data_IF_570285107636
#
_entry.id   IF_570285107636
#
_cell.length_a   1.000
_cell.length_b   1.000
_cell.length_c   1.000
_cell.angle_alpha   90.00
_cell.angle_beta   90.00
_cell.angle_gamma   90.00
#
_symmetry.space_group_name_H-M   'P 1'
#
loop_
_entity.id
_entity.type
_entity.pdbx_description
1 polymer ?
#
# COMPACT_ATOMS: atom_id res chain seq x y z
N UNK A 1 -45.68 -2.52 5.10
CA UNK A 1 -45.39 -1.81 3.59
C UNK A 1 -44.55 -0.56 3.83
N UNK A 2 -43.62 -0.35 3.31
CA UNK A 2 -42.58 -1.04 2.29
C UNK A 2 -41.01 -0.03 2.47
N UNK A 3 -40.18 -0.74 2.58
CA UNK A 3 -38.90 -0.40 2.59
C UNK A 3 -38.74 0.62 1.44
N UNK A 4 -38.30 1.95 1.32
CA UNK A 4 -38.44 3.04 0.49
C UNK A 4 -37.57 2.26 -0.83
N UNK A 5 -37.87 1.91 -1.90
CA UNK A 5 -37.34 1.56 -3.16
C UNK A 5 -36.37 2.58 -3.49
N UNK A 6 -35.88 3.63 -2.76
CA UNK A 6 -34.86 4.15 -3.12
C UNK A 6 -33.48 5.12 -2.60
N UNK A 7 -32.83 5.97 -2.85
CA UNK A 7 -31.62 6.35 -2.57
C UNK A 7 -31.26 7.91 -2.13
N UNK A 8 -31.29 8.52 -1.50
CA UNK A 8 -31.27 9.87 -1.43
C UNK A 8 -29.99 10.64 -1.68
N UNK A 9 -29.58 11.33 -2.56
CA UNK A 9 -28.20 12.03 -2.80
C UNK A 9 -28.50 13.44 -2.87
N UNK A 10 -27.66 13.80 -1.12
CA UNK A 10 -27.82 15.29 -1.52
C UNK A 10 -26.63 15.72 -2.08
N UNK A 11 -26.93 17.05 -2.85
CA UNK A 11 -25.63 17.57 -4.03
C UNK A 11 -25.14 18.32 -3.12
N UNK A 12 -23.73 18.50 -3.39
CA UNK A 12 -23.09 18.91 -2.57
C UNK A 12 -22.07 19.94 -3.33
N UNK A 13 -22.46 20.21 -4.84
CA UNK A 13 -22.03 20.64 -5.80
C UNK A 13 -22.75 21.47 -6.95
N UNK A 14 -23.31 22.85 -6.97
CA UNK A 14 -24.16 22.76 -8.18
C UNK A 14 -23.36 22.50 -9.58
N UNK A 15 -24.53 22.15 -10.44
CA UNK A 15 -24.47 21.63 -11.80
C UNK A 15 -25.61 22.15 -12.35
N UNK A 16 -25.06 22.86 -13.53
CA UNK A 16 -25.95 23.19 -14.90
C UNK A 16 -26.25 22.22 -16.09
N UNK A 17 -27.26 21.55 -16.20
CA UNK A 17 -27.61 20.34 -17.11
C UNK A 17 -26.76 20.87 -18.48
N UNK A 18 -26.52 19.14 -18.95
CA UNK A 18 -26.11 19.03 -20.68
C UNK A 18 -26.71 18.48 -20.99
N UNK A 19 -27.63 18.46 -22.47
CA UNK A 19 -29.04 17.98 -22.80
C UNK A 19 -29.03 16.73 -22.21
N UNK A 20 -30.28 16.35 -21.93
CA UNK A 20 -31.30 15.33 -21.30
C UNK A 20 -30.96 14.95 -20.03
N UNK A 21 -29.56 16.19 -19.09
CA UNK A 21 -29.56 15.86 -18.16
C UNK A 21 -30.38 17.22 -16.94
N UNK A 22 -30.17 17.02 -15.51
CA UNK A 22 -31.15 18.13 -14.62
C UNK A 22 -30.38 18.69 -13.95
N UNK A 23 -30.35 20.10 -13.67
CA UNK A 23 -30.01 20.60 -13.08
C UNK A 23 -30.19 20.78 -11.49
N UNK A 24 -28.77 21.02 -10.74
CA UNK A 24 -28.54 20.85 -9.28
C UNK A 24 -28.29 21.80 -8.76
N UNK A 25 -28.26 22.14 -7.50
CA UNK A 25 -27.97 22.94 -6.63
C UNK A 25 -27.76 22.71 -5.41
N UNK A 26 -26.18 22.91 -4.83
CA UNK A 26 -25.73 22.59 -3.18
C UNK A 26 -27.12 22.57 -2.44
N UNK A 27 -27.26 21.74 -1.65
CA UNK A 27 -28.35 21.20 -0.57
C UNK A 27 -29.52 20.23 -1.11
N UNK A 28 -29.54 20.28 -2.59
CA UNK A 28 -30.85 19.53 -3.55
C UNK A 28 -30.74 17.96 -2.61
N UNK A 29 -31.76 17.94 -2.74
CA UNK A 29 -32.01 15.97 -2.65
C UNK A 29 -32.89 15.29 -3.74
N UNK A 30 -31.94 14.32 -4.21
CA UNK A 30 -32.27 13.62 -5.45
C UNK A 30 -32.65 12.39 -5.42
N UNK A 31 -33.75 11.65 -5.42
CA UNK A 31 -34.24 10.38 -5.56
C UNK A 31 -33.53 9.29 -6.27
N UNK A 32 -32.90 8.07 -6.26
CA UNK A 32 -32.49 7.09 -6.93
C UNK A 32 -33.30 6.20 -7.20
N UNK A 33 -33.60 5.62 -7.73
CA UNK A 33 -34.61 3.71 -7.76
C UNK A 33 -33.54 3.06 -7.39
N UNK A 34 -33.95 2.60 -6.70
CA UNK A 34 -32.59 0.78 -6.14
C UNK A 34 -33.00 -0.59 -7.38
N UNK A 35 -32.26 -0.92 -7.77
CA UNK A 35 -30.58 -1.00 -7.24
C UNK A 35 -30.02 -0.01 -7.77
N UNK A 36 -28.93 0.53 -6.82
CA UNK A 36 -28.10 1.94 -7.36
C UNK A 36 -26.89 0.87 -8.16
N UNK A 37 -25.97 0.68 -8.26
CA UNK A 37 -25.05 -0.12 -8.62
C UNK A 37 -23.50 0.63 -8.74
N UNK A 38 -23.57 1.71 -9.06
CA UNK A 38 -22.56 2.57 -9.25
C UNK A 38 -23.26 3.98 -8.77
N UNK A 39 -23.42 4.42 -7.26
CA UNK A 39 -23.62 5.70 -6.83
C UNK A 39 -22.83 6.89 -7.28
N UNK A 40 -21.28 6.51 -7.77
CA UNK A 40 -20.29 7.51 -8.14
C UNK A 40 -20.43 7.79 -10.04
N UNK A 41 -21.44 6.96 -10.53
CA UNK A 41 -21.27 6.94 -12.08
C UNK A 41 -22.72 8.19 -12.14
N UNK A 42 -22.89 8.17 -12.97
CA UNK A 42 -24.25 8.86 -14.04
C UNK A 42 -25.67 8.32 -13.37
N UNK A 43 -26.17 8.86 -12.61
CA UNK A 43 -27.41 8.53 -11.72
C UNK A 43 -28.74 8.91 -12.50
N UNK A 44 -29.64 8.53 -12.46
CA UNK A 44 -31.10 8.72 -12.73
C UNK A 44 -32.11 8.68 -11.64
N UNK A 45 -32.30 9.70 -11.32
CA UNK A 45 -33.37 10.25 -10.80
C UNK A 45 -34.37 11.23 -10.62
N UNK A 46 -34.49 11.52 -9.43
CA UNK A 46 -35.37 12.98 -9.39
C UNK A 46 -34.88 14.16 -8.30
N UNK A 47 -34.99 15.16 -9.07
CA UNK A 47 -34.00 16.49 -8.01
C UNK A 47 -35.54 16.93 -6.95
N UNK A 48 -35.91 16.92 -6.02
CA UNK A 48 -36.43 16.75 -4.85
C UNK A 48 -37.07 18.36 -4.94
N UNK A 49 -35.77 19.47 -5.14
CA UNK A 49 -36.08 20.63 -5.46
C UNK A 49 -37.15 21.51 -6.31
N UNK A 50 -36.57 21.04 -7.58
CA UNK A 50 -36.89 21.17 -9.07
C UNK A 50 -38.29 20.20 -9.75
N UNK A 51 -38.47 19.33 -9.13
CA UNK A 51 -39.06 17.95 -9.54
C UNK A 51 -38.55 17.34 -10.82
N UNK A 52 -37.63 17.87 -11.22
CA UNK A 52 -37.27 17.36 -12.38
C UNK A 52 -36.82 16.17 -12.41
N UNK A 53 -36.80 15.18 -13.38
CA UNK A 53 -36.21 14.15 -13.46
C UNK A 53 -35.77 13.66 -14.52
N UNK A 54 -34.42 12.81 -14.31
CA UNK A 54 -33.42 12.94 -15.37
C UNK A 54 -32.09 12.26 -15.20
N UNK A 55 -31.47 12.70 -15.97
CA UNK A 55 -29.55 11.78 -15.33
C UNK A 55 -28.89 12.95 -14.60
N UNK A 56 -28.16 12.93 -13.75
CA UNK A 56 -26.85 13.66 -12.93
C UNK A 56 -25.78 12.79 -12.65
N UNK A 57 -24.63 13.49 -12.21
CA UNK A 57 -23.50 12.93 -11.96
C UNK A 57 -23.83 12.74 -10.37
N UNK A 58 -23.32 11.51 -9.69
CA UNK A 58 -23.36 10.93 -8.40
C UNK A 58 -22.62 11.29 -7.59
N UNK A 59 -21.17 11.74 -8.23
CA UNK A 59 -20.03 12.31 -7.94
C UNK A 59 -20.22 13.76 -7.36
N UNK A 60 -21.01 14.34 -7.63
CA UNK A 60 -21.69 15.24 -7.46
C UNK A 60 -22.74 15.61 -6.10
N UNK A 61 -22.85 14.47 -5.67
CA UNK A 61 -23.78 14.31 -4.31
C UNK A 61 -23.25 13.02 -3.73
N UNK A 62 -23.42 13.56 -2.41
CA UNK A 62 -23.51 12.95 -1.18
C UNK A 62 -24.49 12.09 -0.98
N UNK A 63 -24.55 11.18 -0.82
CA UNK A 63 -25.66 10.08 -0.29
C UNK A 63 -26.45 10.61 0.64
N UNK A 64 -27.68 11.33 1.09
CA UNK A 64 -28.03 11.50 2.43
C UNK A 64 -28.33 10.03 2.82
N UNK A 65 -27.62 9.07 3.54
CA UNK A 65 -27.14 9.26 4.70
C UNK A 65 -26.07 9.19 5.03
N UNK A 66 -25.04 10.50 4.92
CA UNK A 66 -25.05 11.47 6.12
C UNK A 66 -23.33 12.29 5.69
N UNK A 67 -23.95 13.64 5.70
CA UNK A 67 -22.85 14.36 5.43
C UNK A 67 -21.31 14.06 5.81
N UNK A 68 -20.53 14.08 4.96
CA UNK A 68 -19.06 14.32 4.92
C UNK A 68 -18.56 15.31 3.51
N UNK A 69 -17.06 15.41 3.44
CA UNK A 69 -16.66 15.31 2.80
C UNK A 69 -16.93 13.89 1.86
N UNK A 70 -16.57 14.13 0.76
CA UNK A 70 -16.27 12.18 0.27
C UNK A 70 -15.17 12.15 1.38
N UNK A 71 -14.83 11.13 2.79
CA UNK A 71 -13.66 10.99 3.59
C UNK A 71 -12.97 10.84 2.25
N UNK A 72 -11.99 11.45 1.97
CA UNK A 72 -10.68 10.93 1.31
C UNK A 72 -10.69 9.50 2.19
N UNK A 73 -10.73 8.45 1.13
CA UNK A 73 -11.36 7.63 1.28
C UNK A 73 -10.40 6.79 2.77
N UNK A 74 -10.84 6.96 4.03
CA UNK A 74 -9.95 7.02 5.51
C UNK A 74 -9.84 4.84 5.21
N UNK A 75 -8.27 5.46 4.93
CA UNK A 75 -7.17 4.10 4.70
C UNK A 75 -7.92 3.10 4.95
N UNK A 76 -8.76 2.39 4.21
CA UNK A 76 -9.93 1.49 5.00
C UNK A 76 -9.64 0.76 6.34
N UNK A 77 -9.82 1.23 7.18
CA UNK A 77 -9.40 0.72 8.55
C UNK A 77 -8.63 -0.31 8.47
N UNK A 78 -7.53 -0.50 8.46
CA UNK A 78 -6.83 -2.17 8.12
C UNK A 78 -7.60 -3.20 8.55
N UNK A 79 -8.76 -3.81 7.99
CA UNK A 79 -9.28 -4.50 8.29
C UNK A 79 -9.27 -5.32 9.42
N UNK A 80 -9.55 -5.48 11.02
CA UNK A 80 -8.93 -6.17 11.42
C UNK A 80 -8.90 -7.80 11.59
N UNK A 81 -9.76 -7.83 10.78
CA UNK A 81 -9.80 -9.57 9.69
C UNK A 81 -8.62 -9.68 8.55
N UNK A 82 -8.52 -8.81 7.93
CA UNK A 82 -7.60 -8.90 6.92
C UNK A 82 -6.59 -8.85 7.13
N UNK A 83 -6.19 -10.16 6.74
CA UNK A 83 -5.06 -11.14 7.17
C UNK A 83 -3.79 -10.34 6.98
N UNK A 84 -2.62 -9.87 7.22
CA UNK A 84 -1.42 -9.28 7.26
C UNK A 84 -0.86 -9.93 5.96
N UNK A 85 -1.52 -11.51 5.96
CA UNK A 85 -0.26 -12.07 5.20
C UNK A 85 -1.71 -12.62 4.01
N UNK A 86 -1.39 -13.12 3.14
CA UNK A 86 -1.80 -13.70 2.01
C UNK A 86 -1.11 -15.06 1.33
N UNK A 87 -1.75 -15.69 0.40
CA UNK A 87 -0.79 -16.77 -0.28
C UNK A 87 -0.11 -16.31 -1.61
N UNK A 88 0.95 -16.88 -2.37
CA UNK A 88 1.37 -16.66 -3.78
C UNK A 88 2.04 -18.36 -3.95
N UNK A 89 1.54 -18.96 -4.26
CA UNK A 89 2.37 -19.96 -5.24
C UNK A 89 2.52 -21.39 -3.71
N UNK A 90 1.74 -21.11 -2.98
CA UNK A 90 1.54 -22.04 -1.59
C UNK A 90 1.87 -21.78 -0.58
N UNK A 91 2.71 -20.28 -0.70
CA UNK A 91 4.01 -19.29 0.51
C UNK A 91 2.95 -18.53 1.09
N UNK A 92 2.99 -18.78 2.30
CA UNK A 92 2.55 -17.70 3.53
C UNK A 92 3.19 -16.65 3.41
N UNK A 93 2.86 -15.36 2.44
CA UNK A 93 3.49 -14.13 2.50
C UNK A 93 3.07 -13.03 3.14
N UNK A 94 3.78 -12.19 3.99
CA UNK A 94 3.76 -10.98 4.79
C UNK A 94 4.24 -9.48 3.78
N UNK A 95 3.59 -8.63 3.94
CA UNK A 95 4.56 -7.01 3.79
C UNK A 95 5.79 -6.90 4.82
N UNK A 96 6.84 -6.69 4.89
CA UNK A 96 7.68 -6.62 5.40
C UNK A 96 8.99 -5.26 4.68
N UNK A 97 9.65 -4.81 5.98
CA UNK A 97 10.29 -3.49 5.36
C UNK A 97 11.85 -4.37 5.75
N UNK A 98 12.70 -5.00 4.51
CA UNK A 98 13.99 -6.05 4.74
C UNK A 98 14.95 -4.85 5.24
N UNK A 99 15.30 -4.91 6.03
CA UNK A 99 16.94 -4.28 6.25
C UNK A 99 18.23 -4.23 5.91
N UNK A 100 18.73 -5.77 6.46
CA UNK A 100 19.50 -6.43 5.12
C UNK A 100 19.29 -6.66 4.19
N UNK A 101 20.52 -6.76 3.33
CA UNK A 101 20.36 -6.99 1.45
C UNK A 101 19.80 -8.79 1.58
N UNK A 102 18.51 -9.34 0.95
CA UNK A 102 18.38 -10.04 0.65
C UNK A 102 18.44 -10.83 -0.78
N UNK A 103 18.56 -11.62 -1.77
CA UNK A 103 18.22 -11.85 -2.71
C UNK A 103 17.18 -11.89 -3.33
N UNK A 104 16.59 -11.14 -4.45
CA UNK A 104 15.37 -11.41 -5.10
C UNK A 104 15.55 -12.40 -6.09
N UNK A 105 14.88 -14.12 -6.12
CA UNK A 105 15.38 -14.89 -7.43
C UNK A 105 14.57 -14.21 -8.82
N UNK A 106 13.47 -13.67 -8.53
CA UNK A 106 12.91 -13.04 -9.31
C UNK A 106 13.39 -12.05 -10.76
N UNK A 107 14.18 -10.88 -10.33
CA UNK A 107 14.93 -10.37 -11.06
C UNK A 107 16.71 -10.47 -10.73
N UNK A 108 16.88 -11.47 -9.90
CA UNK A 108 18.69 -11.11 -9.99
C UNK A 108 18.97 -9.92 -9.19
N UNK A 109 18.03 -8.99 -8.58
CA UNK A 109 18.75 -7.86 -7.42
C UNK A 109 18.88 -8.38 -5.95
N UNK A 110 19.46 -7.56 -5.19
CA UNK A 110 19.45 -7.18 -4.07
C UNK A 110 18.11 -6.36 -3.61
N UNK A 111 17.27 -6.77 -2.22
CA UNK A 111 16.43 -6.24 -2.04
C UNK A 111 17.14 -5.73 -0.49
N UNK A 112 16.93 -4.37 -0.49
CA UNK A 112 17.57 -3.87 0.62
C UNK A 112 16.40 -2.43 0.48
N UNK A 113 16.65 -1.30 2.11
CA UNK A 113 16.77 -0.24 1.82
C UNK A 113 15.10 -0.01 2.75
N UNK A 114 15.39 0.89 3.99
CA UNK A 114 14.04 1.31 4.87
C UNK A 114 13.41 2.25 4.58
N UNK A 115 12.53 2.56 3.52
CA UNK A 115 11.38 2.90 3.09
C UNK A 115 10.60 1.70 1.91
N UNK A 116 11.09 0.58 1.53
CA UNK A 116 10.34 -0.08 0.79
C UNK A 116 9.60 -1.28 1.04
N UNK A 117 8.67 -1.35 0.65
CA UNK A 117 8.04 -2.57 1.49
C UNK A 117 8.01 -3.63 -0.01
N UNK A 118 8.44 -4.84 0.92
CA UNK A 118 8.87 -6.13 0.05
C UNK A 118 7.92 -7.26 0.81
N UNK A 119 8.15 -8.18 -0.01
CA UNK A 119 7.16 -9.31 0.57
C UNK A 119 8.18 -10.55 0.78
N UNK A 120 7.70 -11.06 1.65
CA UNK A 120 8.56 -12.41 2.44
C UNK A 120 7.39 -13.35 2.88
N UNK A 121 8.21 -14.88 2.58
CA UNK A 121 7.47 -15.86 3.21
C UNK A 121 7.86 -16.11 4.46
N UNK A 122 6.94 -16.15 5.52
CA UNK A 122 6.90 -16.37 7.17
C UNK A 122 7.58 -17.75 7.11
N UNK A 123 7.10 -18.97 6.35
CA UNK A 123 7.49 -20.20 6.52
C UNK A 123 9.51 -20.47 5.91
N UNK A 124 9.53 -19.95 4.40
CA UNK A 124 10.80 -20.13 3.97
C UNK A 124 11.39 -19.19 4.15
N UNK A 125 11.22 -17.97 4.13
CA UNK A 125 11.76 -16.75 4.40
C UNK A 125 12.33 -16.34 2.60
N UNK A 126 11.81 -16.40 2.18
CA UNK A 126 12.34 -16.28 0.91
C UNK A 126 11.53 -14.84 0.47
N UNK A 127 12.44 -13.87 -0.04
CA UNK A 127 11.64 -12.42 -0.57
C UNK A 127 11.91 -12.33 -1.97
N UNK A 128 10.71 -11.15 -2.30
CA UNK A 128 11.03 -10.67 -3.29
C UNK A 128 10.76 -8.82 -3.38
N UNK A 129 11.58 -8.25 -4.54
CA UNK A 129 10.45 -6.58 -4.32
C UNK A 129 9.15 -6.87 -4.59
N UNK A 130 8.39 -5.68 -3.84
CA UNK A 130 7.10 -5.56 -4.41
C UNK A 130 6.64 -5.77 -6.03
N UNK A 131 7.39 -5.23 -6.91
CA UNK A 131 7.01 -5.83 -8.15
C UNK A 131 7.24 -6.98 -8.80
N UNK A 132 8.14 -7.90 -8.22
CA UNK A 132 8.83 -8.92 -8.34
C UNK A 132 7.55 -10.11 -8.05
N UNK A 133 6.20 -9.81 -7.36
CA UNK A 133 5.86 -10.42 -6.39
C UNK A 133 5.21 -11.77 -6.85
N UNK A 134 4.64 -11.73 -8.25
CA UNK A 134 3.39 -12.14 -9.26
C UNK A 134 3.98 -13.97 -8.89
N UNK A 135 5.14 -14.41 -8.97
CA UNK A 135 5.58 -16.01 -9.11
C UNK A 135 6.34 -16.12 -8.28
N UNK A 136 6.06 -16.83 -7.08
CA UNK A 136 7.25 -17.52 -6.57
C UNK A 136 7.44 -18.76 -6.74
N UNK A 137 8.90 -18.96 -7.35
CA UNK A 137 8.99 -19.79 -8.45
C UNK A 137 9.24 -20.96 -7.75
N UNK A 138 9.66 -21.00 -6.74
CA UNK A 138 10.08 -22.60 -5.66
C UNK A 138 9.25 -22.87 -5.47
N UNK A 139 8.92 -24.42 -4.66
CA UNK A 139 7.54 -24.23 -3.93
C UNK A 139 8.47 -24.05 -2.42
N UNK A 140 7.53 -24.13 -1.72
CA UNK A 140 7.57 -23.63 -0.51
C UNK A 140 7.96 -24.79 0.49
N UNK A 141 9.35 -25.08 0.41
CA UNK A 141 10.01 -25.86 1.08
C UNK A 141 10.59 -25.14 2.43
N UNK A 142 10.11 -25.52 4.18
CA UNK A 142 11.23 -24.99 4.86
C UNK A 142 12.42 -25.16 4.59
N UNK A 143 12.91 -24.16 4.28
CA UNK A 143 14.48 -24.61 3.94
C UNK A 143 15.14 -24.36 5.31
N UNK A 144 16.44 -24.67 5.43
CA UNK A 144 17.07 -24.40 6.57
C UNK A 144 17.93 -22.92 6.51
N UNK A 145 17.11 -21.87 6.44
CA UNK A 145 18.32 -21.03 6.31
C UNK A 145 18.95 -20.44 7.63
N UNK A 146 20.17 -20.47 7.13
CA UNK A 146 21.40 -19.37 8.54
C UNK A 146 21.11 -18.34 8.60
N UNK A 147 19.80 -17.56 8.03
CA UNK A 147 19.48 -16.52 8.76
C UNK A 147 18.09 -16.63 9.01
N UNK A 148 17.83 -16.06 10.67
CA UNK A 148 16.56 -15.71 11.03
C UNK A 148 15.67 -14.67 10.48
N UNK A 149 14.08 -14.66 10.42
CA UNK A 149 13.65 -13.34 10.29
C UNK A 149 13.92 -12.51 11.06
N UNK A 150 14.48 -12.37 12.22
CA UNK A 150 14.94 -11.81 13.30
C UNK A 150 16.18 -10.64 12.87
N UNK A 151 16.81 -11.25 12.36
CA UNK A 151 18.48 -10.69 11.47
C UNK A 151 17.95 -10.25 10.36
N UNK A 152 17.19 -10.50 9.20
CA UNK A 152 16.75 -9.74 7.80
C UNK A 152 16.24 -8.88 8.45
N UNK A 153 15.20 -8.40 9.60
CA UNK A 153 14.31 -7.28 9.85
C UNK A 153 15.30 -6.70 10.96
N UNK A 154 16.47 -6.79 11.50
CA UNK A 154 17.24 -5.99 12.31
C UNK A 154 17.65 -4.60 11.53
N UNK A 155 17.13 -3.70 13.22
CA UNK A 155 17.43 -2.26 12.64
C UNK A 155 18.96 -2.13 12.02
N UNK A 156 19.21 -0.94 10.99
CA UNK A 156 20.68 -0.92 10.90
C UNK A 156 21.48 -0.18 11.98
N UNK A 157 20.98 0.48 12.64
CA UNK A 157 21.26 0.74 14.07
C UNK A 157 22.00 -0.17 14.76
N UNK A 158 21.58 -1.62 14.39
CA UNK A 158 21.83 -2.24 15.33
C UNK A 158 23.06 -3.54 14.69
N UNK A 159 23.28 -2.98 13.45
CA UNK A 159 23.93 -3.93 12.53
C UNK A 159 25.59 -4.11 13.28
N UNK A 160 26.19 -5.59 13.31
CA UNK A 160 28.02 -5.65 12.85
C UNK A 160 28.63 -5.18 11.99
N UNK A 161 29.78 -5.38 12.17
CA UNK A 161 30.34 -4.73 11.40
C UNK A 161 30.56 -6.02 10.04
N UNK A 162 30.04 -7.23 10.27
CA UNK A 162 30.07 -7.84 9.15
C UNK A 162 28.88 -7.70 8.53
N UNK A 163 27.61 -7.66 8.88
CA UNK A 163 26.40 -6.90 8.65
C UNK A 163 26.42 -6.02 7.78
N UNK A 164 27.20 -5.04 8.20
CA UNK A 164 28.01 -3.34 7.18
C UNK A 164 28.39 -3.97 5.82
N UNK A 165 29.60 -4.85 5.85
CA UNK A 165 30.66 -4.99 5.01
C UNK A 165 29.82 -5.95 4.35
N UNK A 166 28.44 -6.92 4.55
CA UNK A 166 27.75 -7.32 3.55
C UNK A 166 26.24 -6.70 2.62
N UNK A 167 26.09 -5.41 3.47
CA UNK A 167 25.37 -4.49 2.80
C UNK A 167 26.40 -3.72 1.96
N UNK A 168 27.60 -3.03 2.13
CA UNK A 168 28.33 -2.68 1.08
C UNK A 168 28.69 -3.01 0.04
N UNK A 169 29.00 -4.55 0.13
CA UNK A 169 29.17 -5.42 -1.39
C UNK A 169 27.93 -5.61 -2.05
N UNK A 170 26.64 -6.10 -1.60
CA UNK A 170 25.03 -5.72 -2.19
C UNK A 170 24.85 -3.87 -2.86
N UNK A 171 25.80 -2.90 -2.21
CA UNK A 171 25.61 -1.76 -3.05
C UNK A 171 26.86 -1.54 -3.62
N UNK A 172 27.63 -2.62 -4.34
CA UNK A 172 28.77 -2.29 -5.19
C UNK A 172 30.06 -1.54 -4.09
N UNK A 173 29.82 -1.39 -2.92
CA UNK A 173 31.16 -0.48 -2.51
C UNK A 173 31.85 -1.36 -1.96
N UNK A 174 32.71 -2.48 -2.49
CA UNK A 174 33.71 -3.56 -2.51
C UNK A 174 34.55 -2.72 -2.07
N UNK A 175 35.45 -1.70 -2.80
CA UNK A 175 36.76 -1.00 -2.37
C UNK A 175 36.71 -0.13 -1.22
N UNK A 176 35.58 -0.36 -0.32
CA UNK A 176 35.98 0.22 0.98
C UNK A 176 36.16 -0.63 1.95
N UNK A 177 35.82 -1.90 1.72
CA UNK A 177 35.29 -2.86 2.55
C UNK A 177 36.27 -3.15 3.79
N UNK A 178 37.56 -3.27 2.83
CA UNK A 178 39.35 -3.30 3.76
C UNK A 178 39.48 -1.82 5.13
N UNK A 179 38.90 -0.68 4.63
CA UNK A 179 38.69 0.41 5.61
C UNK A 179 37.68 0.62 6.71
N UNK A 180 36.24 -0.28 6.18
CA UNK A 180 35.17 -0.06 6.99
C UNK A 180 35.38 -0.88 7.98
N UNK A 181 36.21 -2.19 8.02
CA UNK A 181 36.47 -3.79 9.01
C UNK A 181 37.95 -2.83 9.84
N UNK A 182 38.65 -2.15 9.24
CA UNK A 182 39.96 -1.70 10.11
C UNK A 182 39.10 -0.73 10.88
N UNK A 183 38.64 0.28 10.45
CA UNK A 183 37.79 0.84 11.74
C UNK A 183 36.62 0.53 12.45
N UNK A 184 36.25 -0.37 12.25
CA UNK A 184 35.28 -1.04 13.42
C UNK A 184 33.93 -0.78 12.63
N UNK A 185 33.65 -0.15 11.29
CA UNK A 185 32.22 0.71 11.74
C UNK A 185 31.68 -0.45 11.67
N UNK A 186 30.14 -0.02 12.56
CA UNK A 186 29.23 -0.68 12.29
C UNK A 186 27.81 0.17 12.28
N UNK A 187 26.91 -0.61 12.55
CA UNK A 187 25.44 -0.08 11.77
C UNK A 187 25.32 1.51 12.26
N UNK A 188 25.55 1.84 13.55
CA UNK A 188 25.57 2.66 14.37
C UNK A 188 26.26 4.11 13.65
N UNK A 189 27.10 3.96 13.38
CA UNK A 189 28.41 4.73 12.90
C UNK A 189 27.97 5.82 11.46
N UNK A 190 27.51 4.66 10.80
CA UNK A 190 26.86 5.26 9.53
C UNK A 190 26.27 6.03 9.18
N UNK A 191 25.60 6.72 10.24
CA UNK A 191 25.08 8.05 9.75
C UNK A 191 25.70 9.10 10.00
N UNK A 192 26.68 9.17 10.50
CA UNK A 192 27.81 10.18 11.41
C UNK A 192 29.32 9.84 10.23
N UNK A 193 29.39 8.60 9.74
CA UNK A 193 30.67 8.24 8.92
C UNK A 193 30.80 9.47 8.33
N UNK A 194 32.84 9.79 8.31
CA UNK A 194 33.12 11.21 7.83
C UNK A 194 34.72 10.97 8.03
N UNK A 195 35.57 11.78 6.75
CA UNK A 195 36.85 11.37 6.80
C UNK A 195 37.69 10.85 8.15
N UNK A 196 37.18 11.27 9.43
CA UNK A 196 38.20 11.32 10.29
C UNK A 196 37.44 9.70 10.91
N UNK A 197 36.82 9.41 10.81
CA UNK A 197 36.74 7.55 11.47
C UNK A 197 36.90 6.57 10.48
N UNK A 198 37.51 7.42 9.12
CA UNK A 198 38.17 6.37 7.61
C UNK A 198 39.66 6.56 7.96
N UNK A 199 40.39 7.23 8.56
CA UNK A 199 41.72 7.69 8.71
C UNK A 199 42.42 6.93 9.72
#
# INVERSE_FOLDING_TARGET
>A
MGERDFVVFVVNHDYLPKEGEIELKVGDECYVKKPVENPYGLLEGVNMRTKAIGRFPGKYCTIVNENTPPPRPSKPKPDPNRSKFFYISNHHIEKVNIKRPMWCENCDEYIWGGSRISFMCTKCLRCTHIGCHRVFQKECLRVSFSLSRDSILKPVTTWSCEEVMEWMVASHLHMYLNLFKANHIKGVDLANVNEQHLK
#
